data_IF_121607872382
#
_entry.id   IF_121607872382
#
_cell.length_a   1.000
_cell.length_b   1.000
_cell.length_c   1.000
_cell.angle_alpha   90.00
_cell.angle_beta   90.00
_cell.angle_gamma   90.00
#
_symmetry.space_group_name_H-M   'P 1'
#
loop_
_entity.id
_entity.type
_entity.pdbx_description
1 polymer ?
#
# COMPACT_ATOMS: atom_id res chain seq x y z
N UNK A 1 -16.60 -2.47 4.72
CA UNK A 1 -16.00 -1.82 3.73
C UNK A 1 -15.19 -1.71 2.48
N UNK A 2 -15.00 -1.20 1.29
CA UNK A 2 -14.29 -1.21 0.44
C UNK A 2 -13.03 -0.26 0.62
N UNK A 3 -12.06 -1.16 0.31
CA UNK A 3 -10.58 -0.91 0.32
C UNK A 3 -9.62 -0.70 -0.95
N UNK A 4 -10.51 -0.32 -2.20
CA UNK A 4 -9.78 -0.01 -3.38
C UNK A 4 -8.88 -0.77 -3.75
N UNK A 5 -8.37 -2.32 -3.52
CA UNK A 5 -7.08 -2.69 -3.96
C UNK A 5 -6.99 -3.66 -5.21
N UNK A 6 -7.94 -2.85 -6.14
CA UNK A 6 -8.34 -3.25 -7.53
C UNK A 6 -7.95 -2.06 -8.42
N UNK A 7 -7.18 -1.15 -8.29
CA UNK A 7 -7.47 -0.26 -8.82
C UNK A 7 -8.60 0.12 -9.46
N UNK A 8 -8.56 0.46 -10.95
CA UNK A 8 -10.17 1.25 -11.98
C UNK A 8 -10.88 -0.01 -11.50
N UNK A 9 -10.95 -1.19 -11.55
CA UNK A 9 -12.07 -1.83 -10.97
C UNK A 9 -12.85 -1.40 -10.14
N UNK A 10 -12.14 -1.61 -8.92
CA UNK A 10 -12.98 -0.37 -8.07
C UNK A 10 -13.65 0.83 -8.38
N UNK A 11 -13.78 1.57 -9.22
CA UNK A 11 -14.01 2.74 -9.54
C UNK A 11 -15.74 2.49 -10.65
N UNK A 12 -15.37 0.80 -11.10
CA UNK A 12 -16.44 0.51 -12.19
C UNK A 12 -17.63 -0.06 -12.25
N UNK A 13 -18.12 0.01 -12.59
CA UNK A 13 -19.64 -0.62 -12.10
C UNK A 13 -19.60 -2.21 -11.85
N UNK A 14 -18.37 -2.85 -12.17
CA UNK A 14 -17.79 -4.16 -12.57
C UNK A 14 -17.47 -4.49 -11.20
N UNK A 15 -17.38 -3.85 -10.09
CA UNK A 15 -16.86 -3.93 -9.01
C UNK A 15 -17.97 -4.83 -7.95
N UNK A 16 -17.03 -5.93 -7.69
CA UNK A 16 -17.20 -6.80 -7.05
C UNK A 16 -18.02 -6.57 -5.66
N UNK A 17 -17.91 -5.43 -4.93
CA UNK A 17 -18.36 -5.08 -3.72
C UNK A 17 -19.79 -4.10 -4.05
N UNK A 18 -19.91 -3.56 -4.93
CA UNK A 18 -20.73 -2.83 -5.25
C UNK A 18 -22.06 -3.70 -5.95
N UNK A 19 -21.97 -4.84 -6.80
CA UNK A 19 -22.54 -5.81 -7.16
C UNK A 19 -23.16 -6.09 -6.03
N UNK A 20 -22.37 -6.81 -5.30
CA UNK A 20 -23.07 -7.50 -4.15
C UNK A 20 -22.22 -7.21 -2.74
N UNK A 21 -22.94 -6.57 -1.69
CA UNK A 21 -22.50 -6.16 -0.70
C UNK A 21 -22.33 -7.38 1.01
N UNK A 22 -22.15 -8.26 0.32
CA UNK A 22 -22.55 -9.64 1.16
C UNK A 22 -21.34 -10.48 1.00
N UNK A 23 -20.84 -11.10 1.87
CA UNK A 23 -19.86 -11.72 1.59
C UNK A 23 -20.59 -13.21 1.10
N UNK A 24 -19.60 -14.02 0.63
CA UNK A 24 -20.19 -15.02 -0.14
C UNK A 24 -20.66 -16.43 0.45
N UNK A 25 -21.26 -17.56 -0.14
CA UNK A 25 -21.51 -18.20 0.62
C UNK A 25 -23.41 -18.42 1.29
N UNK A 26 -23.73 -19.47 1.29
CA UNK A 26 -25.68 -19.59 2.31
C UNK A 26 -25.43 -18.98 3.15
N UNK A 27 -24.88 -18.33 3.49
CA UNK A 27 -24.47 -17.46 5.49
C UNK A 27 -24.03 -16.21 5.27
N UNK A 28 -24.01 -15.80 3.76
CA UNK A 28 -23.69 -14.46 3.40
C UNK A 28 -24.89 -13.09 3.63
N UNK A 29 -26.10 -13.62 3.67
CA UNK A 29 -26.74 -12.38 4.02
C UNK A 29 -27.29 -12.76 5.53
N UNK A 30 -26.92 -13.80 6.23
CA UNK A 30 -27.43 -13.81 7.78
C UNK A 30 -27.13 -12.45 8.66
N UNK A 31 -27.50 -12.25 9.37
CA UNK A 31 -27.28 -11.32 10.76
C UNK A 31 -26.22 -11.76 11.12
N UNK A 32 -25.22 -10.82 10.86
CA UNK A 32 -23.77 -10.99 11.63
C UNK A 32 -24.09 -10.33 13.33
N UNK A 33 -23.00 -11.55 13.68
CA UNK A 33 -23.13 -11.13 15.32
C UNK A 33 -22.42 -9.77 15.42
N UNK A 34 -22.54 -9.01 16.46
CA UNK A 34 -22.18 -7.84 16.43
C UNK A 34 -20.38 -8.21 17.23
N UNK A 35 -19.77 -7.83 16.64
CA UNK A 35 -18.14 -7.32 16.55
C UNK A 35 -17.94 -6.54 18.05
N UNK A 36 -16.93 -7.45 19.16
CA UNK A 36 -16.49 -6.13 19.56
C UNK A 36 -14.96 -6.68 20.50
N UNK A 37 -14.35 -5.94 21.21
CA UNK A 37 -12.99 -6.46 22.19
C UNK A 37 -11.73 -6.50 20.95
N UNK A 38 -11.98 -7.82 21.46
CA UNK A 38 -10.59 -8.55 20.10
C UNK A 38 -10.32 -8.32 18.61
N UNK A 39 -11.79 -9.00 18.29
CA UNK A 39 -12.68 -8.75 16.97
C UNK A 39 -12.88 -7.39 16.25
N UNK A 40 -12.51 -6.41 16.75
CA UNK A 40 -12.48 -5.20 16.17
C UNK A 40 -10.68 -4.87 15.90
N UNK A 41 -9.95 -5.36 17.05
CA UNK A 41 -8.75 -5.13 16.84
C UNK A 41 -8.16 -5.60 16.01
N UNK A 42 -8.45 -6.94 16.12
CA UNK A 42 -8.54 -8.06 14.79
C UNK A 42 -8.35 -7.53 13.49
N UNK A 43 -9.43 -7.19 13.26
CA UNK A 43 -10.57 -6.55 12.10
C UNK A 43 -9.56 -5.26 11.73
N UNK A 44 -9.08 -4.89 12.74
CA UNK A 44 -7.90 -3.52 11.65
C UNK A 44 -6.79 -4.13 11.84
N UNK A 45 -6.38 -4.94 12.26
CA UNK A 45 -4.90 -5.12 12.00
C UNK A 45 -5.46 -6.06 9.94
N UNK A 46 -6.23 -6.61 10.38
CA UNK A 46 -6.29 -7.40 8.66
C UNK A 46 -6.44 -6.55 7.67
N UNK A 47 -7.26 -5.38 7.54
CA UNK A 47 -7.56 -4.47 7.08
C UNK A 47 -6.13 -3.88 6.55
N UNK A 48 -4.73 -3.69 7.72
CA UNK A 48 -3.87 -2.84 7.24
C UNK A 48 -2.97 -3.70 6.32
N UNK A 49 -3.17 -5.62 6.97
CA UNK A 49 -2.28 -6.28 6.05
C UNK A 49 -2.95 -6.43 4.89
N UNK A 50 -4.17 -6.29 4.61
CA UNK A 50 -4.83 -6.50 2.75
C UNK A 50 -4.91 -5.03 1.96
N UNK A 51 -4.08 -3.87 2.79
CA UNK A 51 -3.98 -2.88 2.08
C UNK A 51 -2.26 -2.38 1.24
N UNK A 52 -1.76 -3.22 2.30
CA UNK A 52 -0.33 -3.51 1.56
C UNK A 52 -0.52 -4.90 1.41
N UNK A 53 -0.82 -5.88 1.49
CA UNK A 53 -0.56 -7.09 0.71
C UNK A 53 0.76 -7.82 1.55
N UNK A 54 0.64 -7.42 2.95
CA UNK A 54 1.34 -8.20 3.83
C UNK A 54 1.37 -9.32 4.45
N UNK A 55 1.89 -10.15 4.72
CA UNK A 55 2.01 -11.68 5.89
C UNK A 55 1.87 -11.67 6.60
N UNK A 56 0.91 -11.65 7.69
CA UNK A 56 1.40 -12.09 9.02
C UNK A 56 2.74 -11.83 9.87
N UNK A 57 3.49 -12.73 9.03
CA UNK A 57 4.51 -13.05 9.86
C UNK A 57 5.93 -11.61 9.20
N UNK A 58 5.54 -11.29 8.48
CA UNK A 58 6.06 -9.73 7.97
C UNK A 58 5.70 -8.91 8.29
N UNK A 59 4.10 -8.81 9.18
CA UNK A 59 3.54 -7.63 9.50
C UNK A 59 3.76 -7.45 10.92
N UNK A 60 3.96 -8.51 11.98
CA UNK A 60 4.76 -8.60 12.85
C UNK A 60 6.32 -8.37 13.16
N UNK A 61 6.68 -8.43 12.21
CA UNK A 61 8.63 -8.01 11.93
C UNK A 61 8.50 -6.46 11.93
N UNK A 62 7.22 -6.25 11.32
CA UNK A 62 7.20 -4.43 10.96
C UNK A 62 7.03 -3.63 12.07
N UNK A 63 5.93 -4.07 12.89
CA UNK A 63 5.68 -4.13 14.39
C UNK A 63 6.72 -4.13 15.26
N UNK A 64 7.42 -5.16 15.51
CA UNK A 64 8.83 -5.30 16.75
C UNK A 64 9.90 -3.99 16.25
N UNK A 65 9.74 -4.00 15.06
CA UNK A 65 10.68 -3.02 14.85
C UNK A 65 10.15 -1.34 15.05
N UNK A 66 9.07 -1.04 14.56
CA UNK A 66 8.27 0.19 15.25
C UNK A 66 8.32 0.09 16.48
N UNK A 67 8.15 -0.33 17.50
CA UNK A 67 8.26 -0.93 19.18
C UNK A 67 9.01 -0.52 19.52
N UNK A 68 10.27 -0.88 18.82
CA UNK A 68 11.74 -0.46 19.58
C UNK A 68 12.37 1.10 19.33
N UNK A 69 11.36 2.00 18.39
CA UNK A 69 11.75 2.65 17.56
C UNK A 69 11.27 3.96 18.85
N UNK A 70 11.61 5.06 19.29
CA UNK A 70 11.49 6.19 20.22
C UNK A 70 10.32 7.14 18.79
N UNK A 71 8.82 7.35 19.40
CA UNK A 71 7.77 7.98 18.96
C UNK A 71 6.65 6.92 19.18
N UNK A 72 5.70 7.34 18.40
CA UNK A 72 4.26 6.76 18.58
C UNK A 72 4.35 5.41 17.37
N UNK A 73 4.49 4.21 18.47
CA UNK A 73 4.46 2.74 17.46
C UNK A 73 3.73 2.52 16.33
N UNK A 74 2.41 3.17 16.71
CA UNK A 74 1.47 3.16 15.17
C UNK A 74 1.74 4.13 14.01
N UNK A 75 2.10 5.65 14.42
CA UNK A 75 2.63 6.06 13.25
C UNK A 75 3.92 5.64 12.50
N UNK A 76 4.96 4.67 13.37
CA UNK A 76 6.15 4.47 13.08
C UNK A 76 6.06 3.12 12.09
N UNK A 77 4.93 2.51 12.83
CA UNK A 77 4.50 1.02 11.59
C UNK A 77 4.04 1.56 10.08
N UNK A 78 2.95 2.47 10.56
CA UNK A 78 2.49 3.09 8.69
C UNK A 78 3.58 3.39 8.26
N UNK A 79 4.21 4.04 8.63
CA UNK A 79 5.55 4.96 7.77
C UNK A 79 6.36 3.65 7.19
N UNK A 80 6.65 2.56 7.82
CA UNK A 80 7.31 1.41 7.36
C UNK A 80 6.83 0.92 6.69
N UNK A 81 5.50 0.78 6.30
CA UNK A 81 4.53 -0.12 5.60
C UNK A 81 4.61 1.08 4.03
N UNK A 82 4.42 2.77 4.43
CA UNK A 82 4.43 3.46 2.88
C UNK A 82 5.78 3.17 2.87
N UNK A 83 7.03 3.58 3.39
CA UNK A 83 8.27 3.38 2.70
C UNK A 83 8.52 2.21 1.96
N UNK A 84 7.78 1.03 1.89
CA UNK A 84 8.08 -0.13 1.39
C UNK A 84 8.23 0.09 -0.42
N UNK A 85 8.88 -0.26 -1.47
CA UNK A 85 8.94 -0.01 -2.87
C UNK A 85 8.61 -0.40 -3.69
N UNK A 86 7.06 -1.48 -3.06
CA UNK A 86 5.97 -1.94 -3.77
C UNK A 86 4.87 -0.65 -3.76
N UNK A 87 4.45 -0.24 -2.11
CA UNK A 87 3.94 0.69 -1.95
C UNK A 87 4.36 2.00 -2.42
N UNK A 88 5.51 2.41 -2.42
CA UNK A 88 6.08 3.41 -3.22
C UNK A 88 5.97 3.90 -4.51
N UNK A 89 5.94 2.58 -5.45
CA UNK A 89 6.34 2.54 -6.77
C UNK A 89 4.31 2.97 -7.35
N UNK A 90 3.63 2.02 -6.72
CA UNK A 90 2.07 2.17 -6.43
C UNK A 90 1.83 4.04 -6.53
N UNK A 91 2.49 4.29 -5.66
CA UNK A 91 2.02 6.05 -4.77
C UNK A 91 2.82 7.13 -5.90
N UNK A 92 3.57 6.44 -6.55
CA UNK A 92 4.24 7.52 -7.69
C UNK A 92 3.39 7.22 -8.79
N UNK A 93 2.79 6.27 -9.04
CA UNK A 93 1.85 5.53 -10.26
C UNK A 93 2.37 4.77 -11.64
N UNK A 94 3.19 3.82 -11.01
CA UNK A 94 4.10 3.51 -11.75
C UNK A 94 2.92 1.93 -12.03
N UNK A 95 1.88 2.03 -10.79
CA UNK A 95 1.26 0.71 -10.70
C UNK A 95 -0.81 0.98 -10.71
N UNK A 96 -1.05 0.43 -11.36
CA UNK A 96 -2.80 0.53 -10.73
C UNK A 96 -3.26 0.12 -9.65
N UNK A 97 -2.17 -0.76 -9.11
CA UNK A 97 -2.42 -1.04 -8.01
C UNK A 97 -1.32 -1.97 -7.00
N UNK A 98 -1.08 -1.76 -5.72
CA UNK A 98 -0.13 -2.14 -4.81
C UNK A 98 0.09 -3.76 -5.21
N UNK A 99 -0.82 -4.39 -5.59
CA UNK A 99 -0.23 -5.73 -6.36
C UNK A 99 0.26 -5.81 -7.31
N UNK A 100 -0.71 -5.05 -8.29
CA UNK A 100 0.64 -4.63 -9.87
C UNK A 100 1.65 -4.43 -9.35
N UNK A 101 2.08 -3.32 -8.66
CA UNK A 101 3.38 -2.93 -8.25
C UNK A 101 4.20 -3.48 -7.59
N UNK A 102 3.64 -4.62 -6.99
CA UNK A 102 4.65 -5.76 -6.33
C UNK A 102 4.90 -6.67 -7.71
N UNK A 103 4.34 -6.96 -8.48
CA UNK A 103 4.74 -7.98 -9.45
C UNK A 103 5.74 -7.37 -10.48
N UNK A 104 5.76 -5.54 -10.84
CA UNK A 104 6.22 -4.73 -11.27
C UNK A 104 7.75 -5.11 -10.69
N UNK A 105 8.36 -5.03 -9.33
CA UNK A 105 9.20 -5.07 -8.74
C UNK A 105 9.79 -6.28 -9.00
N UNK A 106 8.72 -7.23 -8.46
CA UNK A 106 9.38 -8.98 -8.70
C UNK A 106 10.24 -9.50 -10.11
N UNK A 107 9.42 -8.73 -11.25
CA UNK A 107 10.23 -8.49 -12.20
C UNK A 107 11.12 -8.15 -12.78
N UNK A 108 11.63 -7.11 -11.97
CA UNK A 108 12.82 -6.36 -11.63
C UNK A 108 12.41 -5.30 -12.69
N UNK A 109 11.49 -4.27 -13.13
CA UNK A 109 11.00 -3.37 -13.98
C UNK A 109 11.46 -2.15 -13.41
N UNK A 110 11.73 -1.91 -12.09
CA UNK A 110 11.93 -0.83 -11.26
C UNK A 110 13.62 -0.80 -10.43
N UNK A 111 13.91 0.30 -10.79
CA UNK A 111 14.89 0.88 -10.11
C UNK A 111 15.03 1.59 -8.77
N UNK A 112 16.54 1.49 -8.20
CA UNK A 112 16.27 2.54 -6.96
C UNK A 112 17.68 2.97 -7.18
N UNK A 113 17.98 4.05 -7.02
CA UNK A 113 18.89 4.79 -7.59
C UNK A 113 20.04 4.26 -8.58
N UNK A 114 19.39 3.97 -10.16
CA UNK A 114 19.97 3.47 -10.84
C UNK A 114 20.27 2.12 -11.22
N UNK A 115 20.31 1.55 -9.93
CA UNK A 115 20.02 -0.15 -9.80
C UNK A 115 18.74 -1.25 -9.83
N UNK A 116 18.68 -1.80 -9.93
CA UNK A 116 17.72 -2.99 -10.23
C UNK A 116 17.17 -3.39 -8.60
N UNK A 117 16.12 -3.56 -8.38
CA UNK A 117 16.03 -3.47 -7.12
C UNK A 117 14.25 -5.06 -7.23
N UNK A 118 14.56 -6.20 -7.41
CA UNK A 118 13.68 -7.06 -7.19
C UNK A 118 12.68 -7.17 -5.65
N UNK A 119 13.03 -6.95 -4.74
CA UNK A 119 12.71 -7.09 -3.52
C UNK A 119 11.36 -6.23 -3.18
N UNK A 120 10.51 -6.59 -3.18
CA UNK A 120 9.21 -5.50 -2.83
C UNK A 120 9.28 -4.88 -1.27
N UNK A 121 9.17 -5.25 -0.79
CA UNK A 121 9.58 -4.87 0.98
C UNK A 121 11.15 -4.37 1.04
N UNK A 122 11.86 -3.92 0.08
CA UNK A 122 13.11 -2.83 0.35
C UNK A 122 12.78 -1.63 0.70
N UNK A 123 13.24 -1.32 1.90
CA UNK A 123 12.99 0.32 2.82
C UNK A 123 13.69 0.92 1.97
N UNK A 124 12.65 2.07 1.13
CA UNK A 124 13.05 3.31 1.00
C UNK A 124 13.57 4.42 1.57
N UNK A 125 14.40 5.12 1.33
CA UNK A 125 15.45 6.17 3.04
C UNK A 125 14.86 7.45 2.09
N UNK A 126 14.91 8.75 2.80
CA UNK A 126 14.46 10.27 2.27
C UNK A 126 16.15 10.55 0.87
N UNK A 127 15.79 10.92 0.18
CA UNK A 127 16.75 10.90 -1.07
C UNK A 127 16.71 10.02 -1.91
N UNK A 128 16.33 8.99 -1.64
CA UNK A 128 16.59 7.72 -2.89
C UNK A 128 15.40 7.95 -4.12
N UNK A 129 16.10 7.92 -5.09
CA UNK A 129 15.49 7.67 -7.09
C UNK A 129 14.90 6.54 -6.80
N UNK A 130 13.49 6.49 -7.26
CA UNK A 130 12.60 4.92 -7.95
C UNK A 130 12.71 5.55 -9.09
N UNK A 131 12.64 4.56 -9.84
CA UNK A 131 12.84 4.73 -11.45
C UNK A 131 12.04 3.16 -12.25
N UNK A 132 11.37 3.52 -13.30
CA UNK A 132 10.79 2.35 -14.11
C UNK A 132 11.74 2.48 -15.34
N UNK A 133 12.56 1.54 -15.53
CA UNK A 133 13.65 0.83 -16.24
C UNK A 133 13.29 1.19 -17.77
N UNK A 134 13.93 1.78 -17.93
CA UNK A 134 13.73 2.59 -19.90
C UNK A 134 12.89 1.63 -20.83
N UNK A 135 13.79 -0.09 -20.71
CA UNK A 135 13.06 -0.83 -21.70
C UNK A 135 11.85 -1.50 -21.36
N UNK A 136 11.27 -0.81 -20.32
CA UNK A 136 9.94 -1.58 -19.48
C UNK A 136 8.80 0.23 -19.28
N UNK A 137 9.56 1.14 -19.77
CA UNK A 137 8.50 2.39 -20.25
C UNK A 137 7.18 2.27 -21.16
N UNK A 138 7.13 1.39 -21.88
CA UNK A 138 6.12 1.52 -23.09
C UNK A 138 5.24 0.21 -22.46
N UNK A 139 5.38 -0.50 -21.62
CA UNK A 139 5.12 -1.47 -21.06
C UNK A 139 3.39 -1.06 -21.00
N UNK A 140 2.68 -2.02 -21.54
CA UNK A 140 1.13 -1.07 -21.43
C UNK A 140 0.55 -1.17 -20.10
N UNK A 141 0.62 -2.28 -18.81
CA UNK A 141 0.23 -2.30 -17.46
C UNK A 141 1.38 -0.97 -16.77
N UNK A 142 1.94 -0.40 -17.16
CA UNK A 142 3.02 0.84 -17.17
C UNK A 142 2.06 2.17 -17.47
N UNK A 143 2.00 2.11 -19.11
CA UNK A 143 1.42 3.56 -19.80
C UNK A 143 -0.16 3.65 -19.03
N UNK A 144 -0.60 2.49 -18.95
CA UNK A 144 -2.51 2.65 -18.64
C UNK A 144 -2.56 3.17 -16.82
N UNK A 145 -1.30 2.45 -16.15
CA UNK A 145 -1.56 3.15 -14.85
C UNK A 145 -1.25 4.14 -14.45
N UNK A 146 -0.22 5.00 -15.47
CA UNK A 146 0.13 5.98 -15.50
C UNK A 146 -0.87 7.59 -16.10
N UNK A 147 -1.50 7.44 -16.69
CA UNK A 147 -2.60 7.36 -17.59
C UNK A 147 -3.98 7.54 -16.44
N UNK A 148 -4.21 6.23 -15.89
CA UNK A 148 -5.26 6.40 -14.61
C UNK A 148 -4.95 7.11 -13.35
N UNK A 149 -3.50 7.61 -13.02
CA UNK A 149 -3.31 7.97 -11.92
C UNK A 149 -2.89 9.52 -12.42
N UNK A 150 -2.79 9.80 -13.27
CA UNK A 150 -2.71 11.20 -13.73
C UNK A 150 -4.23 12.41 -13.05
N UNK A 151 -5.00 11.71 -12.64
CA UNK A 151 -5.83 12.38 -11.94
C UNK A 151 -5.76 12.53 -10.11
N UNK A 152 -4.57 11.58 -9.49
CA UNK A 152 -4.54 11.20 -8.40
C UNK A 152 -3.65 11.87 -8.21
N UNK A 153 -4.11 13.00 -6.87
CA UNK A 153 -2.96 13.91 -5.98
C UNK A 153 -1.76 13.01 -5.83
N UNK A 154 -0.44 13.35 -5.72
CA UNK A 154 0.35 12.99 -5.66
C UNK A 154 0.90 13.42 -3.88
N UNK A 155 1.06 12.77 -3.09
CA UNK A 155 1.27 12.62 -1.95
C UNK A 155 2.74 13.95 -1.48
N UNK A 156 2.84 14.38 -0.52
CA UNK A 156 3.62 15.26 -0.37
C UNK A 156 4.80 14.89 0.12
N UNK A 157 5.12 14.01 0.68
CA UNK A 157 6.18 13.51 0.48
C UNK A 157 7.46 12.83 -0.45
N UNK A 158 6.56 12.74 -1.43
CA UNK A 158 6.84 12.02 -2.94
C UNK A 158 7.08 13.27 -4.05
N UNK A 159 7.67 13.54 -4.74
CA UNK A 159 8.45 14.23 -5.99
C UNK A 159 8.07 13.60 -7.14
N UNK A 160 7.44 13.60 -8.80
CA UNK A 160 7.23 12.79 -9.51
C UNK A 160 7.59 13.54 -10.79
N UNK A 161 8.54 12.69 -11.49
CA UNK A 161 9.01 13.25 -13.03
C UNK A 161 7.92 12.67 -13.80
N UNK A 162 6.79 12.91 -14.54
CA UNK A 162 5.83 12.08 -15.47
C UNK A 162 7.05 11.18 -16.50
N UNK A 163 7.76 12.76 -17.73
CA UNK A 163 8.46 12.32 -18.38
C UNK A 163 8.94 11.27 -18.28
N UNK A 164 10.03 11.15 -17.12
CA UNK A 164 11.17 10.19 -17.11
C UNK A 164 10.64 8.84 -16.54
N UNK A 165 9.27 9.16 -15.65
CA UNK A 165 8.40 7.94 -14.93
C UNK A 165 9.64 7.66 -13.99
N UNK A 166 10.14 8.78 -13.06
CA UNK A 166 10.92 8.28 -12.16
C UNK A 166 10.22 9.57 -10.64
N UNK A 167 10.28 9.07 -9.71
CA UNK A 167 10.27 10.00 -8.58
C UNK A 167 11.60 9.86 -7.13
N UNK A 168 11.20 10.58 -6.60
CA UNK A 168 12.33 11.28 -5.32
C UNK A 168 10.78 10.98 -3.90
N UNK A 169 11.62 10.61 -2.88
CA UNK A 169 11.43 10.78 -1.48
C UNK A 169 12.13 11.77 -1.07
N UNK A 170 11.12 13.04 -1.05
CA UNK A 170 11.30 14.43 -0.24
C UNK A 170 11.56 14.22 1.12
N UNK A 171 10.93 14.00 1.78
CA UNK A 171 10.72 13.37 3.55
C UNK A 171 10.13 12.15 3.88
N UNK A 172 9.97 12.01 5.54
CA UNK A 172 9.29 10.92 5.80
C UNK A 172 8.16 10.95 5.82
N UNK A 173 7.28 10.04 5.35
CA UNK A 173 5.59 9.91 5.19
C UNK A 173 5.03 10.62 6.83
N UNK A 174 3.76 10.86 7.30
CA UNK A 174 3.43 11.70 7.87
C UNK A 174 2.39 11.13 8.45
N UNK A 175 1.78 10.92 9.62
CA UNK A 175 0.45 10.34 9.35
C UNK A 175 -0.75 11.40 8.63
N UNK A 176 -0.81 12.43 9.07
CA UNK A 176 -1.81 13.17 8.21
C UNK A 176 -1.55 13.25 6.58
N UNK A 177 -0.09 12.88 6.02
CA UNK A 177 -0.51 12.55 4.41
C UNK A 177 -0.77 11.05 4.50
N UNK A 178 -1.64 10.31 5.18
CA UNK A 178 -2.24 9.22 4.72
C UNK A 178 -3.70 9.10 5.07
N UNK A 179 -4.15 9.31 3.92
CA UNK A 179 -5.97 8.87 3.77
C UNK A 179 -6.38 7.88 3.90
N UNK A 180 -5.96 6.98 4.67
CA UNK A 180 -6.03 5.43 4.92
C UNK A 180 -7.23 5.47 6.34
N UNK A 181 -8.20 5.09 5.85
CA UNK A 181 -9.22 4.10 6.61
C UNK A 181 -8.55 3.41 7.85
N UNK A 182 -7.68 3.63 8.39
CA UNK A 182 -6.53 2.50 9.76
C UNK A 182 -7.19 3.35 10.80
N UNK A 183 -7.11 2.61 11.96
CA UNK A 183 -7.14 2.78 13.48
C UNK A 183 -5.91 2.67 13.89
N UNK A 184 -4.80 2.65 13.92
CA UNK A 184 -3.49 2.27 14.31
C UNK A 184 -3.47 1.87 15.82
N UNK A 185 -3.83 2.77 16.66
CA UNK A 185 -3.90 2.07 17.84
C UNK A 185 -4.73 0.90 18.29
N UNK A 186 -5.21 0.32 17.59
CA UNK A 186 -6.05 -0.89 17.70
C UNK A 186 -5.49 -2.11 17.27
N UNK A 187 -4.17 -1.83 16.36
CA UNK A 187 -3.10 -2.74 15.93
C UNK A 187 -2.41 -2.75 17.11
N UNK A 188 -2.00 -1.44 17.88
CA UNK A 188 -0.76 -1.71 18.69
C UNK A 188 -1.50 -2.77 20.07
N UNK A 189 -2.67 -2.24 20.56
CA UNK A 189 -3.15 -2.80 21.60
C UNK A 189 -3.23 -3.91 21.26
N UNK A 190 -3.57 -4.61 20.04
CA UNK A 190 -3.83 -6.01 19.78
C UNK A 190 -2.41 -6.69 19.85
N UNK A 191 -1.18 -5.99 19.30
CA UNK A 191 -0.04 -6.73 19.68
C UNK A 191 0.78 -6.37 21.18
N UNK A 192 0.12 -5.45 21.98
CA UNK A 192 0.53 -5.55 23.70
C UNK A 192 0.13 -6.29 24.33
N UNK A 193 -0.93 -7.57 23.84
CA UNK A 193 -1.51 -7.98 24.73
C UNK A 193 -0.59 -9.34 25.38
#
# INVERSE_FOLDING_TARGET
MKLFLKGERCFSPKCSVEKRNTPPGQHGAARRPKIAGYGLQLREKQKARRIYGVLERQFRGYFARASRQTGVTGELLLRQLELRLDTVAHRLGFAASRAQARQLVRHGHIRVNGRKVNIPSFQLKVGDLVAVREASRQLAPIAAAAEFQGHATLVPWLELDRALLQGRILSLPQRADLSLPLQEQMIVELYSK
#
